data_IF_006136444036
#
_entry.id   IF_006136444036
#
_cell.length_a   1.000
_cell.length_b   1.000
_cell.length_c   1.000
_cell.angle_alpha   90.00
_cell.angle_beta   90.00
_cell.angle_gamma   90.00
#
_symmetry.space_group_name_H-M   'P 1'
#
loop_
_entity.id
_entity.type
_entity.pdbx_description
1 polymer ?
#
# COMPACT_ATOMS: atom_id res chain seq x y z
N UNK A 1 -22.20 -5.67 47.53
CA UNK A 1 -21.96 -4.94 46.38
C UNK A 1 -20.45 -4.93 46.16
N UNK A 2 -19.86 -5.73 46.18
CA UNK A 2 -18.23 -6.13 45.74
C UNK A 2 -17.86 -6.77 45.18
N UNK A 3 -18.81 -7.95 44.63
CA UNK A 3 -18.77 -9.13 43.64
C UNK A 3 -18.96 -8.38 42.09
N UNK A 4 -19.83 -7.58 41.61
CA UNK A 4 -19.96 -6.94 40.36
C UNK A 4 -19.34 -6.33 39.81
N UNK A 5 -18.52 -5.42 40.59
CA UNK A 5 -17.62 -4.64 40.41
C UNK A 5 -16.04 -5.67 39.59
N UNK A 6 -16.18 -6.89 40.66
CA UNK A 6 -14.93 -7.62 39.89
C UNK A 6 -14.94 -8.83 38.58
N UNK A 7 -16.53 -8.70 38.34
CA UNK A 7 -16.85 -9.35 37.09
C UNK A 7 -17.09 -8.22 35.99
N UNK A 8 -17.00 -6.59 36.15
CA UNK A 8 -17.21 -5.70 34.88
C UNK A 8 -15.30 -5.70 34.73
N UNK A 9 -14.24 -5.57 35.90
CA UNK A 9 -12.81 -5.74 36.21
C UNK A 9 -12.13 -6.76 34.99
N UNK A 10 -12.74 -8.11 35.16
CA UNK A 10 -11.96 -9.10 34.63
C UNK A 10 -12.52 -9.44 32.65
N UNK A 11 -13.24 -8.51 32.71
CA UNK A 11 -14.29 -8.86 31.00
C UNK A 11 -13.42 -7.17 30.05
N UNK A 12 -12.79 -6.37 30.57
CA UNK A 12 -11.89 -5.37 29.89
C UNK A 12 -10.81 -5.73 29.03
N UNK A 13 -9.66 -6.64 29.69
CA UNK A 13 -8.58 -7.04 28.65
C UNK A 13 -8.92 -7.96 27.48
N UNK A 14 -10.19 -8.54 27.28
CA UNK A 14 -10.06 -9.78 26.24
C UNK A 14 -11.09 -8.80 25.05
N UNK A 15 -11.72 -7.83 25.31
CA UNK A 15 -12.21 -7.16 24.68
C UNK A 15 -11.22 -6.24 23.60
N UNK A 16 -10.04 -5.73 23.92
CA UNK A 16 -9.20 -4.86 24.23
C UNK A 16 -7.81 -6.12 22.98
N UNK A 17 -8.11 -6.94 22.79
CA UNK A 17 -7.12 -8.12 22.25
C UNK A 17 -7.93 -8.29 20.60
N UNK A 18 -9.43 -7.80 20.63
CA UNK A 18 -9.85 -8.50 19.24
C UNK A 18 -10.02 -7.12 18.27
N UNK A 19 -9.65 -5.67 18.87
CA UNK A 19 -9.51 -4.31 18.29
C UNK A 19 -8.54 -4.43 17.23
N UNK A 20 -7.40 -5.41 17.65
CA UNK A 20 -5.94 -5.37 17.49
C UNK A 20 -5.50 -6.74 16.08
N UNK A 21 -6.48 -7.20 15.86
CA UNK A 21 -6.22 -8.20 14.59
C UNK A 21 -7.37 -7.61 13.36
N UNK A 22 -7.61 -6.34 12.98
CA UNK A 22 -7.72 -6.01 11.73
C UNK A 22 -6.57 -6.73 10.73
N UNK A 23 -6.62 -8.15 10.25
CA UNK A 23 -6.29 -8.46 9.18
C UNK A 23 -6.09 -7.50 7.87
N UNK A 24 -4.77 -6.42 7.75
CA UNK A 24 -5.15 -5.41 6.93
C UNK A 24 -4.98 -6.04 5.78
N UNK A 25 -6.34 -6.20 4.91
CA UNK A 25 -6.61 -6.21 3.76
C UNK A 25 -6.26 -4.73 3.69
N UNK A 26 -5.35 -4.33 2.78
CA UNK A 26 -5.31 -3.26 2.48
C UNK A 26 -6.60 -2.35 1.33
N UNK A 27 -7.47 -1.87 2.06
CA UNK A 27 -8.73 -1.60 1.87
C UNK A 27 -8.84 -0.21 1.42
N UNK A 28 -7.63 0.87 1.58
CA UNK A 28 -7.46 1.92 1.89
C UNK A 28 -6.39 2.03 0.39
N UNK A 29 -6.42 3.69 -0.03
CA UNK A 29 -5.71 3.66 -1.06
C UNK A 29 -4.27 3.85 -0.76
N UNK A 30 -4.07 4.67 0.75
CA UNK A 30 -3.08 4.32 1.37
C UNK A 30 -1.91 3.19 1.58
N UNK A 31 -2.67 2.17 1.80
CA UNK A 31 -2.29 0.92 2.39
C UNK A 31 -1.71 0.05 0.88
N UNK A 32 -2.54 0.41 -0.24
CA UNK A 32 -1.63 0.22 -1.39
C UNK A 32 -0.40 1.17 -1.63
N UNK A 33 -0.46 2.37 -1.36
CA UNK A 33 0.59 2.92 -1.19
C UNK A 33 1.65 3.05 -0.85
N UNK A 34 1.98 2.24 0.65
CA UNK A 34 2.96 1.80 1.52
C UNK A 34 3.20 0.66 0.76
N UNK A 35 2.96 -0.41 0.79
CA UNK A 35 3.62 -1.75 0.10
C UNK A 35 3.94 -1.49 -1.83
N UNK A 36 2.83 -0.44 -2.64
CA UNK A 36 3.50 -0.14 -3.59
C UNK A 36 4.95 0.75 -3.39
N UNK A 37 5.00 0.88 -2.41
CA UNK A 37 6.79 2.02 -2.00
C UNK A 37 7.38 0.92 -1.66
N UNK A 38 7.24 -0.37 -1.12
CA UNK A 38 8.18 -1.02 -0.96
C UNK A 38 8.35 -2.33 -2.34
N UNK A 39 7.20 -2.15 -2.99
CA UNK A 39 7.98 -3.39 -4.58
C UNK A 39 9.07 -1.92 -5.04
N UNK A 40 9.10 -0.87 -4.94
CA UNK A 40 9.74 0.01 -5.59
C UNK A 40 10.87 0.23 -5.35
N UNK A 41 11.27 -0.46 -4.10
CA UNK A 41 12.43 -0.27 -3.38
C UNK A 41 13.29 -1.58 -3.48
N UNK A 42 11.89 -2.33 -3.17
CA UNK A 42 12.64 -3.56 -4.11
C UNK A 42 12.77 -3.62 -5.33
N UNK A 43 12.80 -2.91 -6.19
CA UNK A 43 13.33 -3.12 -7.47
C UNK A 43 12.01 -3.81 -8.57
N UNK A 44 11.17 -4.43 -8.13
CA UNK A 44 9.45 -4.94 -8.63
C UNK A 44 8.85 -3.79 -9.18
N UNK A 45 9.07 -3.09 -10.35
CA UNK A 45 8.42 -2.24 -11.11
C UNK A 45 6.95 -2.65 -11.46
N UNK A 46 6.96 -3.34 -12.12
CA UNK A 46 5.52 -3.97 -12.67
C UNK A 46 4.80 -4.36 -11.47
N UNK A 47 5.28 -4.74 -9.92
CA UNK A 47 4.32 -4.83 -8.80
C UNK A 47 3.65 -3.84 -8.31
N UNK A 48 4.59 -2.66 -8.72
CA UNK A 48 4.62 -1.05 -7.89
C UNK A 48 3.20 -0.69 -8.54
N UNK A 49 3.64 -0.95 -10.07
CA UNK A 49 2.31 -0.01 -11.19
C UNK A 49 1.39 -0.71 -10.80
N UNK A 50 1.11 -1.77 -10.54
CA UNK A 50 -0.25 -2.48 -10.41
C UNK A 50 -0.81 -2.07 -8.89
N UNK A 51 -0.24 -2.75 -7.91
CA UNK A 51 -0.64 -1.36 -6.85
C UNK A 51 -0.82 -0.03 -6.56
N UNK A 52 -0.08 0.84 -7.51
CA UNK A 52 -0.42 2.19 -7.41
C UNK A 52 -2.05 2.33 -8.27
N UNK A 53 -1.89 1.64 -9.47
CA UNK A 53 -3.14 1.76 -9.88
C UNK A 53 -4.53 0.93 -9.24
N UNK A 54 -4.42 0.40 -8.17
CA UNK A 54 -5.07 -0.38 -7.03
C UNK A 54 -5.36 1.18 -6.32
N UNK A 55 -4.30 1.68 -5.84
CA UNK A 55 -4.39 2.85 -4.82
C UNK A 55 -5.12 4.23 -5.60
N UNK A 56 -4.98 4.39 -6.96
CA UNK A 56 -5.82 5.21 -7.86
C UNK A 56 -7.09 4.88 -8.27
N UNK A 57 -7.61 3.78 -8.35
CA UNK A 57 -8.76 2.99 -8.14
C UNK A 57 -9.65 3.39 -7.11
N UNK A 58 -8.91 3.14 -5.85
CA UNK A 58 -10.09 3.53 -4.60
C UNK A 58 -9.72 5.37 -4.02
N UNK A 59 -9.07 5.75 -4.78
CA UNK A 59 -8.39 7.45 -4.53
C UNK A 59 -7.84 7.76 -5.82
N UNK A 60 -9.04 8.20 -6.76
CA UNK A 60 -8.31 8.62 -7.85
C UNK A 60 -8.01 9.91 -8.09
N UNK A 61 -7.79 10.76 -6.52
CA UNK A 61 -7.17 12.32 -6.23
C UNK A 61 -6.09 11.82 -5.41
N UNK A 62 -5.70 10.92 -5.06
CA UNK A 62 -4.35 10.94 -4.74
C UNK A 62 -3.12 11.09 -5.30
N UNK A 63 -2.42 12.32 -5.14
CA UNK A 63 -1.20 13.08 -5.67
C UNK A 63 -0.56 11.94 -5.67
N UNK A 64 -0.32 11.27 -4.51
CA UNK A 64 1.03 10.13 -4.48
C UNK A 64 0.77 8.49 -5.42
N UNK A 65 -0.55 8.78 -5.40
CA UNK A 65 -0.77 7.18 -6.43
C UNK A 65 -0.45 7.43 -7.55
N UNK A 66 -0.87 8.73 -7.95
CA UNK A 66 -0.56 9.43 -9.10
C UNK A 66 1.16 9.10 -9.70
N UNK A 67 1.55 10.20 -8.97
CA UNK A 67 3.26 10.62 -9.02
C UNK A 67 3.97 8.79 -8.71
N UNK A 68 3.35 8.17 -8.05
CA UNK A 68 4.30 6.91 -8.07
C UNK A 68 3.91 5.62 -8.97
N UNK A 69 2.60 5.94 -9.60
CA UNK A 69 2.28 5.29 -11.10
C UNK A 69 3.11 5.62 -12.09
N UNK A 70 2.98 6.82 -11.85
CA UNK A 70 4.19 7.60 -13.08
C UNK A 70 5.48 6.72 -13.10
N UNK A 71 6.21 7.28 -12.43
CA UNK A 71 7.70 7.11 -11.66
C UNK A 71 7.99 5.32 -11.90
N UNK A 72 6.46 4.29 -10.87
CA UNK A 72 6.57 2.93 -11.63
C UNK A 72 6.56 2.95 -12.71
N UNK A 73 5.92 3.22 -13.97
CA UNK A 73 5.72 3.45 -15.12
C UNK A 73 7.00 3.46 -15.75
N UNK A 74 7.50 4.33 -15.93
CA UNK A 74 8.97 5.22 -15.85
C UNK A 74 10.39 3.90 -15.81
N UNK A 75 10.33 3.40 -14.76
CA UNK A 75 11.09 2.40 -14.23
C UNK A 75 10.88 0.81 -14.98
N UNK A 76 9.50 0.83 -14.69
CA UNK A 76 9.38 -1.02 -15.78
C UNK A 76 9.61 -0.61 -17.36
N UNK A 77 9.52 0.70 -17.86
CA UNK A 77 9.56 0.96 -19.34
C UNK A 77 11.31 1.04 -19.36
N UNK A 78 12.62 1.32 -18.52
CA UNK A 78 13.68 1.25 -18.88
C UNK A 78 14.44 -0.15 -18.76
N UNK A 79 13.44 -0.85 -17.46
CA UNK A 79 13.88 -2.37 -16.52
C UNK A 79 13.67 -3.13 -17.54
N UNK A 80 12.51 -2.97 -18.63
CA UNK A 80 12.47 -4.11 -19.72
C UNK A 80 13.50 -3.55 -21.14
N UNK A 81 13.81 -2.33 -21.22
CA UNK A 81 14.70 -1.98 -22.42
C UNK A 81 16.26 -1.80 -22.35
N UNK A 82 16.97 -3.78 -22.25
CA UNK A 82 18.00 -3.36 -23.19
C UNK A 82 18.38 -3.43 -24.72
N UNK A 83 18.37 -2.13 -24.65
CA UNK A 83 19.07 -1.64 -26.04
C UNK A 83 18.92 -0.87 -27.10
N UNK A 84 18.00 -0.02 -27.11
CA UNK A 84 17.49 1.05 -28.30
C UNK A 84 16.78 1.84 -27.80
N UNK A 85 17.53 2.75 -27.09
CA UNK A 85 16.98 4.20 -27.09
C UNK A 85 18.70 5.43 -27.54
N UNK A 86 19.16 4.65 -28.12
CA UNK A 86 20.04 5.71 -29.09
C UNK A 86 19.12 5.96 -30.71
N UNK A 87 18.64 6.80 -30.82
CA UNK A 87 18.15 7.44 -31.82
C UNK A 87 16.72 8.32 -31.85
N UNK A 88 16.52 9.68 -31.46
CA UNK A 88 15.18 10.71 -31.96
C UNK A 88 15.78 11.86 -31.29
N UNK A 89 16.36 12.38 -30.63
CA UNK A 89 16.49 13.75 -30.73
C UNK A 89 17.76 14.25 -31.73
N UNK A 90 16.77 14.75 -32.62
CA UNK A 90 17.32 15.45 -34.33
C UNK A 90 15.89 16.93 -34.27
#
# INVERSE_FOLDING_TARGET
>A
MKMAVVIAALLLPAVLLASVTETVVPSTSEAYLAVAGTAMESGDFDVALLLYEKAVERNPHSREALAGRLIAFTRSCDSKEPGIMIAGQN
#
